data_IF_056931886270
#
_entry.id   IF_056931886270
#
_cell.length_a   1.000
_cell.length_b   1.000
_cell.length_c   1.000
_cell.angle_alpha   90.00
_cell.angle_beta   90.00
_cell.angle_gamma   90.00
#
_symmetry.space_group_name_H-M   'P 1'
#
loop_
_entity.id
_entity.type
_entity.pdbx_description
1 polymer ?
#
# COMPACT_ATOMS: atom_id res chain seq x y z
N UNK A 1 -41.22 -24.40 36.04
CA UNK A 1 -41.00 -23.83 36.81
C UNK A 1 -39.81 -22.58 36.59
N UNK A 2 -40.77 -21.63 36.58
CA UNK A 2 -41.42 -20.22 37.20
C UNK A 2 -40.26 -19.92 38.19
N UNK A 3 -39.99 -18.72 38.64
CA UNK A 3 -40.01 -17.57 39.29
C UNK A 3 -39.25 -16.40 38.61
N UNK A 4 -40.03 -15.21 38.30
CA UNK A 4 -39.64 -13.95 38.09
C UNK A 4 -39.00 -12.62 39.12
N UNK A 5 -39.41 -12.26 39.57
CA UNK A 5 -38.05 -11.24 40.21
C UNK A 5 -38.38 -10.25 40.86
N UNK A 6 -37.34 -9.38 41.72
CA UNK A 6 -38.15 -8.43 42.97
C UNK A 6 -37.15 -6.98 42.70
N UNK A 7 -37.84 -6.21 42.46
CA UNK A 7 -37.40 -4.53 42.23
C UNK A 7 -37.56 -4.42 43.92
N UNK A 8 -36.91 -3.28 44.57
CA UNK A 8 -37.29 -2.55 45.41
C UNK A 8 -36.54 -0.96 45.28
N UNK A 9 -37.95 -0.06 45.46
CA UNK A 9 -37.42 1.10 45.08
C UNK A 9 -36.79 1.99 46.33
N UNK A 10 -36.22 3.43 45.78
CA UNK A 10 -36.18 4.52 46.43
C UNK A 10 -36.31 5.57 47.69
N UNK A 11 -35.73 5.81 47.84
CA UNK A 11 -35.47 6.81 49.04
C UNK A 11 -34.67 8.11 48.86
N UNK A 12 -35.37 9.54 48.16
CA UNK A 12 -34.65 10.33 48.37
C UNK A 12 -34.79 11.64 50.30
N UNK A 13 -33.63 11.75 50.10
CA UNK A 13 -33.79 12.68 51.85
C UNK A 13 -32.78 14.19 51.21
N UNK A 14 -33.44 15.21 51.09
CA UNK A 14 -33.25 16.61 51.04
C UNK A 14 -33.33 17.12 52.68
N UNK A 15 -31.88 17.90 52.71
CA UNK A 15 -31.79 18.61 53.60
C UNK A 15 -30.66 19.65 53.88
N UNK A 16 -31.26 21.00 53.67
CA UNK A 16 -30.84 22.25 54.28
C UNK A 16 -29.59 22.93 54.42
N UNK A 17 -29.27 23.93 53.81
CA UNK A 17 -28.39 25.00 53.87
C UNK A 17 -28.38 24.99 55.80
N UNK A 18 -26.84 25.87 56.03
CA UNK A 18 -26.83 27.04 56.69
C UNK A 18 -25.90 27.86 56.91
N UNK A 19 -25.07 29.28 56.41
CA UNK A 19 -24.20 29.75 56.63
C UNK A 19 -23.76 30.57 57.86
N UNK A 20 -22.13 30.35 57.15
CA UNK A 20 -21.55 30.99 58.70
C UNK A 20 -20.63 31.96 58.31
N UNK A 21 -20.36 33.24 57.99
CA UNK A 21 -19.63 34.31 58.37
C UNK A 21 -18.66 34.07 58.67
N UNK A 22 -17.27 34.39 58.89
CA UNK A 22 -16.44 34.35 59.73
C UNK A 22 -14.98 35.11 59.03
N UNK A 23 -14.63 36.20 59.33
CA UNK A 23 -13.46 36.93 58.83
C UNK A 23 -12.11 36.62 58.34
N UNK A 24 -11.61 37.54 57.29
CA UNK A 24 -9.99 37.28 56.71
C UNK A 24 -9.59 37.61 58.25
N UNK A 25 -8.13 37.04 57.48
CA UNK A 25 -6.69 37.96 58.22
C UNK A 25 -5.88 38.02 56.54
N UNK A 26 -5.40 39.18 56.42
CA UNK A 26 -4.84 39.34 55.40
C UNK A 26 -2.70 38.62 55.41
N UNK A 27 -2.87 37.51 54.68
CA UNK A 27 -1.48 37.11 54.63
C UNK A 27 -0.86 37.34 52.98
N UNK A 28 0.40 38.08 53.73
CA UNK A 28 1.25 38.14 52.22
C UNK A 28 1.47 36.68 50.92
N UNK A 29 0.96 36.75 50.27
CA UNK A 29 1.43 34.95 49.89
C UNK A 29 2.27 35.28 48.36
N UNK A 30 3.68 34.94 48.82
CA UNK A 30 4.65 35.23 47.66
C UNK A 30 4.50 34.40 46.16
N UNK A 31 3.89 35.03 45.39
CA UNK A 31 3.84 33.96 44.47
C UNK A 31 4.90 33.20 43.53
N UNK A 32 5.26 32.23 44.22
CA UNK A 32 5.29 31.24 43.75
C UNK A 32 4.92 30.64 42.26
N UNK A 33 5.28 31.14 41.27
CA UNK A 33 4.98 31.00 39.80
C UNK A 33 5.54 29.28 39.67
N UNK A 34 4.49 28.49 40.04
CA UNK A 34 4.75 27.00 40.12
C UNK A 34 4.96 27.22 38.50
N UNK A 35 6.01 27.15 37.59
CA UNK A 35 5.98 26.39 35.96
C UNK A 35 5.19 25.20 35.38
N UNK A 36 4.14 25.35 35.41
CA UNK A 36 2.71 24.47 34.76
C UNK A 36 4.32 23.28 33.84
N UNK A 37 3.15 22.38 33.57
CA UNK A 37 3.76 21.37 32.78
C UNK A 37 3.59 21.92 31.51
N UNK A 38 5.36 22.04 31.08
CA UNK A 38 4.89 22.53 29.80
C UNK A 38 4.56 21.82 28.62
N UNK A 39 3.31 22.62 28.15
CA UNK A 39 2.03 21.86 27.30
C UNK A 39 2.98 20.94 26.12
N UNK A 40 2.81 19.56 26.37
CA UNK A 40 2.69 18.98 25.30
C UNK A 40 2.72 19.69 23.68
N UNK A 41 3.96 19.87 22.94
CA UNK A 41 4.03 19.92 22.02
C UNK A 41 3.22 19.36 20.69
N UNK A 42 2.79 19.72 19.75
CA UNK A 42 2.08 18.82 18.48
C UNK A 42 3.27 17.68 18.62
N UNK A 43 2.26 16.36 18.42
CA UNK A 43 2.87 15.05 18.24
C UNK A 43 2.09 14.58 17.00
N UNK A 44 2.80 13.99 16.11
CA UNK A 44 2.25 13.07 15.08
C UNK A 44 1.59 12.08 15.30
N UNK A 45 0.32 12.18 14.51
CA UNK A 45 -0.46 10.35 14.96
C UNK A 45 0.06 9.45 14.41
N UNK A 46 0.17 8.75 14.93
CA UNK A 46 0.29 6.88 14.82
C UNK A 46 -0.97 6.32 13.97
N UNK A 47 -1.18 6.88 12.81
CA UNK A 47 -2.00 7.20 11.28
C UNK A 47 -2.27 8.04 10.70
N UNK A 48 -2.66 7.48 9.64
CA UNK A 48 -3.30 8.35 8.69
C UNK A 48 -4.83 8.58 8.70
N UNK A 49 -5.66 8.16 9.48
CA UNK A 49 -7.00 8.32 9.41
C UNK A 49 -7.81 6.92 8.58
N UNK A 50 -7.14 5.63 8.14
CA UNK A 50 -7.71 4.94 7.31
C UNK A 50 -8.70 4.39 7.83
N UNK A 51 -10.00 3.63 8.02
CA UNK A 51 -11.31 3.47 8.53
C UNK A 51 -10.65 1.71 8.68
N UNK A 52 -9.96 1.23 7.63
CA UNK A 52 -9.59 -0.39 7.80
C UNK A 52 -8.58 -0.51 8.23
N UNK A 53 -7.25 0.23 8.08
CA UNK A 53 -5.95 0.55 9.11
C UNK A 53 -5.74 1.38 9.93
N UNK A 54 -6.23 1.65 10.77
CA UNK A 54 -6.53 3.05 11.63
C UNK A 54 -4.67 3.30 11.99
N UNK A 55 -4.23 2.21 12.27
CA UNK A 55 -2.54 2.24 12.33
C UNK A 55 -1.47 2.29 11.32
N UNK A 56 -2.11 2.13 10.58
CA UNK A 56 -1.11 2.49 9.28
C UNK A 56 -0.94 3.70 8.95
N UNK A 57 0.55 3.67 8.23
CA UNK A 57 1.40 5.31 8.13
C UNK A 57 1.17 6.12 9.27
N UNK A 58 1.36 7.51 9.28
CA UNK A 58 1.74 8.70 10.67
C UNK A 58 1.32 9.71 9.78
N UNK A 59 0.63 10.58 10.92
CA UNK A 59 0.95 11.59 10.41
C UNK A 59 1.76 13.01 11.20
N UNK A 60 1.90 14.49 10.66
CA UNK A 60 2.59 14.90 10.75
C UNK A 60 4.29 15.26 10.03
N UNK A 61 4.21 14.55 8.70
CA UNK A 61 5.43 14.28 8.12
C UNK A 61 4.86 13.87 6.62
N UNK A 62 5.37 14.44 5.68
CA UNK A 62 5.45 13.63 4.19
C UNK A 62 6.97 12.81 3.79
N UNK A 63 7.05 11.71 3.36
CA UNK A 63 8.70 10.84 3.47
C UNK A 63 8.88 11.54 1.70
N UNK A 64 10.15 12.03 1.56
CA UNK A 64 9.96 12.17 -0.22
C UNK A 64 11.18 10.58 0.11
N UNK A 65 11.94 10.80 0.35
CA UNK A 65 13.22 9.28 -0.01
C UNK A 65 13.37 8.33 1.30
N UNK A 66 13.67 7.42 0.60
CA UNK A 66 14.57 6.08 1.26
C UNK A 66 15.53 5.38 0.93
N UNK A 67 16.44 5.76 1.59
CA UNK A 67 17.93 5.04 1.47
C UNK A 67 17.65 3.46 2.07
N UNK A 68 17.34 2.39 1.84
CA UNK A 68 17.64 1.12 2.68
C UNK A 68 19.02 0.21 2.15
N UNK A 69 19.85 -0.06 3.12
CA UNK A 69 20.79 -0.71 3.50
C UNK A 69 20.67 -2.20 4.57
N UNK A 70 20.34 -3.31 3.08
CA UNK A 70 20.08 -4.54 4.19
C UNK A 70 20.93 -5.18 4.19
N UNK A 71 21.53 -6.12 5.04
CA UNK A 71 21.93 -7.39 4.53
C UNK A 71 21.26 -8.61 5.01
N UNK A 72 21.27 -9.85 4.48
CA UNK A 72 20.59 -10.70 4.80
C UNK A 72 20.81 -11.75 4.42
N UNK A 73 21.39 -13.00 5.14
CA UNK A 73 21.46 -14.19 5.20
C UNK A 73 20.66 -15.66 5.37
N UNK A 74 19.91 -16.03 4.11
CA UNK A 74 18.87 -16.80 3.69
C UNK A 74 18.86 -18.07 5.03
N UNK A 75 20.30 -18.65 5.19
CA UNK A 75 20.04 -19.59 6.20
C UNK A 75 20.50 -19.28 7.87
N UNK A 76 20.12 -17.88 8.01
CA UNK A 76 20.30 -17.54 9.21
C UNK A 76 18.77 -16.74 9.22
N UNK A 77 18.13 -16.61 8.25
CA UNK A 77 16.89 -15.94 8.10
C UNK A 77 17.19 -14.49 8.92
N UNK A 78 18.34 -13.92 8.99
CA UNK A 78 18.88 -12.37 9.64
C UNK A 78 18.52 -11.49 8.44
N UNK A 79 18.24 -10.25 9.12
CA UNK A 79 18.18 -9.06 8.19
C UNK A 79 19.04 -8.21 9.51
N UNK A 80 19.85 -7.65 8.95
CA UNK A 80 20.82 -6.22 9.59
C UNK A 80 20.33 -5.02 8.51
N UNK A 81 19.54 -4.11 9.44
CA UNK A 81 19.16 -2.79 8.30
C UNK A 81 19.20 -1.62 8.66
N UNK A 82 19.94 -0.89 8.10
CA UNK A 82 19.63 0.97 8.23
C UNK A 82 19.15 1.31 7.14
N UNK A 83 17.73 2.30 7.54
CA UNK A 83 17.10 3.00 6.53
C UNK A 83 17.64 4.31 6.80
N UNK A 84 17.90 4.89 5.81
CA UNK A 84 17.90 6.61 5.95
C UNK A 84 16.63 6.89 4.92
N UNK A 85 15.81 7.74 6.13
CA UNK A 85 14.60 8.32 5.54
C UNK A 85 14.57 10.12 5.34
N UNK A 86 14.45 10.39 4.50
CA UNK A 86 14.52 12.65 4.62
C UNK A 86 12.98 12.51 4.15
N UNK A 87 12.41 13.13 5.89
CA UNK A 87 10.93 13.75 5.54
C UNK A 87 11.06 15.00 5.64
N UNK A 88 9.81 15.80 5.35
CA UNK A 88 9.23 17.30 5.33
C UNK A 88 8.28 17.02 6.69
N UNK A 89 8.60 17.72 8.11
CA UNK A 89 7.31 18.13 8.48
C UNK A 89 6.12 18.80 7.87
N UNK A 90 5.01 18.64 8.55
CA UNK A 90 4.02 19.33 7.97
C UNK A 90 3.68 20.25 8.90
N UNK A 91 3.88 19.79 9.82
CA UNK A 91 3.47 20.77 11.29
C UNK A 91 4.82 20.57 12.36
N UNK A 92 4.26 21.65 13.41
CA UNK A 92 5.94 21.50 14.22
C UNK A 92 5.70 19.92 15.13
N UNK A 93 6.39 19.59 15.26
CA UNK A 93 6.68 18.26 16.22
C UNK A 93 7.85 18.09 17.34
N UNK A 94 6.99 17.38 17.88
CA UNK A 94 7.86 17.06 19.48
C UNK A 94 8.16 15.66 19.13
N UNK A 95 7.16 15.01 18.79
CA UNK A 95 7.37 13.55 18.57
C UNK A 95 6.66 13.10 17.12
N UNK A 96 6.92 11.94 16.53
CA UNK A 96 6.69 11.07 15.30
C UNK A 96 6.78 9.92 15.42
N UNK A 97 5.86 8.89 14.48
CA UNK A 97 6.07 7.66 14.76
C UNK A 97 6.38 6.82 13.44
N UNK A 98 6.91 5.49 13.29
CA UNK A 98 7.10 5.18 11.92
C UNK A 98 6.42 3.69 12.50
N UNK A 99 6.16 3.18 11.50
CA UNK A 99 5.21 1.65 11.39
C UNK A 99 6.92 0.56 10.94
N UNK A 100 6.72 -0.26 12.16
CA UNK A 100 7.76 -1.07 12.16
C UNK A 100 7.48 -2.32 12.86
N UNK A 101 7.24 -3.47 12.28
CA UNK A 101 7.21 -4.77 13.15
C UNK A 101 8.43 -5.37 13.41
N UNK A 102 8.23 -6.22 14.76
CA UNK A 102 8.93 -7.50 15.23
C UNK A 102 10.70 -6.88 15.31
N UNK A 103 11.38 -6.40 14.32
CA UNK A 103 12.69 -5.91 14.22
C UNK A 103 13.13 -5.07 15.24
N UNK A 104 14.54 -5.65 15.94
CA UNK A 104 15.22 -4.65 17.10
C UNK A 104 15.45 -3.36 16.72
N UNK A 105 14.85 -2.37 17.23
CA UNK A 105 16.28 -0.92 16.88
C UNK A 105 17.03 -1.09 17.48
N UNK A 106 18.34 -0.65 17.56
CA UNK A 106 19.72 -0.50 18.16
C UNK A 106 19.69 0.77 18.06
N UNK A 107 19.50 1.99 17.00
CA UNK A 107 19.83 3.42 17.56
C UNK A 107 18.79 4.02 16.13
N UNK A 108 18.94 5.13 16.93
CA UNK A 108 18.00 6.42 16.19
C UNK A 108 18.75 7.96 16.24
N UNK A 109 18.63 8.55 15.26
CA UNK A 109 19.11 9.91 15.17
C UNK A 109 17.90 10.66 14.07
N UNK A 110 17.69 11.99 14.37
CA UNK A 110 17.22 12.56 13.86
C UNK A 110 18.05 14.00 13.67
N UNK A 111 17.93 14.39 12.12
CA UNK A 111 18.65 15.70 12.28
C UNK A 111 20.41 15.11 12.19
N UNK A 112 20.78 13.87 12.60
CA UNK A 112 22.21 13.39 12.89
C UNK A 112 22.49 13.45 13.94
N UNK A 113 21.61 13.95 15.17
CA UNK A 113 21.65 13.84 16.50
C UNK A 113 20.88 13.06 17.26
N UNK A 114 21.37 12.31 17.71
CA UNK A 114 20.37 10.76 18.92
C UNK A 114 19.25 11.20 19.61
N UNK A 115 18.25 10.60 18.74
CA UNK A 115 17.34 10.80 19.34
C UNK A 115 16.81 9.61 20.31
N UNK A 116 15.78 9.66 21.28
CA UNK A 116 15.10 8.26 22.18
C UNK A 116 14.11 7.70 21.20
N UNK A 117 13.77 6.87 21.59
CA UNK A 117 12.93 6.18 21.33
C UNK A 117 12.18 4.98 22.07
N UNK A 118 10.85 4.88 21.63
CA UNK A 118 10.39 3.65 22.72
C UNK A 118 9.45 2.70 20.85
N UNK A 119 8.68 1.46 21.67
CA UNK A 119 8.24 0.78 20.47
C UNK A 119 6.63 1.02 21.19
N UNK A 120 5.95 0.96 20.62
CA UNK A 120 4.36 0.72 20.92
C UNK A 120 2.93 -0.05 19.84
N UNK A 121 3.61 -1.35 20.29
CA UNK A 121 3.02 -2.49 19.02
C UNK A 121 3.92 -2.02 17.78
N UNK A 122 3.36 -2.03 16.92
CA UNK A 122 4.07 -1.57 15.36
C UNK A 122 4.37 0.05 15.45
N UNK A 123 4.23 0.65 16.17
CA UNK A 123 4.94 1.63 16.17
C UNK A 123 6.42 2.21 16.91
N UNK A 124 7.37 2.69 15.95
CA UNK A 124 8.23 3.11 16.55
C UNK A 124 8.07 4.85 16.63
N UNK A 125 7.87 4.80 18.14
CA UNK A 125 7.63 6.14 18.83
C UNK A 125 8.99 6.88 18.58
N UNK A 126 9.28 7.82 18.16
CA UNK A 126 10.33 8.57 18.00
C UNK A 126 10.40 10.18 18.46
N UNK A 127 11.66 10.77 19.50
CA UNK A 127 11.58 11.86 20.17
C UNK A 127 12.67 12.39 20.01
N UNK A 128 12.86 13.36 18.82
CA UNK A 128 13.70 14.34 18.67
C UNK A 128 14.34 14.83 20.04
N UNK A 129 15.66 15.18 19.78
CA UNK A 129 15.98 15.98 20.88
C UNK A 129 15.40 17.82 20.55
N UNK A 130 15.53 17.66 19.75
CA UNK A 130 15.36 19.10 19.32
C UNK A 130 13.68 19.24 18.28
N UNK A 131 12.51 20.03 18.93
CA UNK A 131 11.21 19.62 18.11
C UNK A 131 11.22 20.36 16.71
N UNK A 132 11.14 19.90 15.94
CA UNK A 132 10.88 20.32 14.25
C UNK A 132 9.97 20.59 13.75
N UNK A 133 10.59 21.98 12.97
CA UNK A 133 9.46 23.12 12.79
C UNK A 133 8.81 22.63 11.79
N UNK A 134 7.41 23.70 11.31
CA UNK A 134 6.62 23.25 10.38
C UNK A 134 7.61 23.57 8.64
N UNK A 135 7.46 21.92 7.63
CA UNK A 135 7.56 23.11 6.34
C UNK A 135 9.77 22.36 6.74
N UNK A 136 10.19 22.23 7.90
CA UNK A 136 11.78 21.93 8.03
C UNK A 136 12.27 20.28 7.16
N UNK A 137 13.15 19.90 6.38
CA UNK A 137 13.53 18.82 5.92
C UNK A 137 14.56 18.71 6.95
N UNK A 138 14.29 16.90 6.83
CA UNK A 138 15.31 16.61 8.49
C UNK A 138 15.52 15.13 8.49
N UNK A 139 16.32 14.60 7.77
CA UNK A 139 16.70 13.17 7.68
C UNK A 139 16.50 12.81 9.18
N UNK A 140 15.63 10.71 8.95
CA UNK A 140 16.18 9.78 10.37
C UNK A 140 16.40 8.96 9.74
N UNK A 141 17.52 8.39 10.92
CA UNK A 141 18.45 7.14 10.56
C UNK A 141 18.06 6.24 11.23
N UNK A 142 17.36 5.16 10.89
CA UNK A 142 17.29 3.97 11.93
C UNK A 142 17.78 3.19 11.84
N UNK A 143 18.94 1.91 12.56
CA UNK A 143 19.35 1.14 12.85
C UNK A 143 18.84 0.03 13.31
N UNK A 144 18.81 -1.36 12.32
CA UNK A 144 17.62 -2.03 13.17
C UNK A 144 17.99 -3.94 12.63
N UNK A 145 17.80 -5.13 13.27
CA UNK A 145 17.89 -5.79 13.09
C UNK A 145 17.18 -7.38 13.51
N UNK A 146 17.24 -8.39 13.41
CA UNK A 146 16.66 -9.26 13.29
C UNK A 146 15.82 -10.19 12.82
N UNK A 147 14.77 -11.59 12.87
CA UNK A 147 14.44 -12.12 11.65
C UNK A 147 13.38 -11.67 11.40
N UNK A 148 12.94 -11.02 10.26
CA UNK A 148 11.93 -10.35 10.05
C UNK A 148 10.36 -11.46 10.18
N UNK A 149 9.59 -11.67 10.20
CA UNK A 149 8.33 -12.34 10.25
C UNK A 149 6.93 -11.95 9.46
N UNK A 150 6.71 -12.48 8.60
CA UNK A 150 5.09 -11.91 7.93
C UNK A 150 4.40 -11.31 9.06
N UNK A 151 3.48 -10.64 8.41
CA UNK A 151 2.07 -10.25 9.20
C UNK A 151 0.73 -11.15 8.45
N UNK A 152 -0.38 -11.55 9.45
CA UNK A 152 -1.41 -12.10 8.67
C UNK A 152 -2.30 -11.06 8.57
N UNK A 153 -2.84 -10.84 7.18
CA UNK A 153 -3.86 -9.71 7.56
C UNK A 153 -4.97 -10.06 7.88
N UNK A 154 -6.06 -9.40 8.06
CA UNK A 154 -7.27 -9.50 8.19
C UNK A 154 -8.33 -10.17 7.43
N UNK A 155 -7.73 -10.81 6.43
CA UNK A 155 -8.07 -11.74 5.37
C UNK A 155 -7.46 -13.26 5.39
N UNK A 156 -6.67 -13.15 6.40
CA UNK A 156 -6.03 -14.24 6.41
C UNK A 156 -4.53 -14.58 5.51
N UNK A 157 -4.28 -13.80 4.64
CA UNK A 157 -3.19 -14.04 4.16
C UNK A 157 -1.87 -13.46 4.77
N UNK A 158 -0.73 -14.20 4.21
CA UNK A 158 0.82 -13.68 4.70
C UNK A 158 0.87 -12.64 4.22
N UNK A 159 1.62 -11.38 4.82
CA UNK A 159 1.87 -10.24 4.12
C UNK A 159 3.33 -9.98 4.69
N UNK A 160 4.41 -9.23 4.09
CA UNK A 160 5.82 -8.60 4.44
C UNK A 160 6.93 -8.97 3.50
N UNK A 161 7.56 -9.78 4.64
CA UNK A 161 8.86 -10.50 4.59
C UNK A 161 8.68 -12.20 4.51
N UNK A 162 7.80 -12.62 3.64
CA UNK A 162 8.00 -13.91 3.82
C UNK A 162 9.22 -15.21 3.55
N UNK A 163 9.82 -15.84 4.34
CA UNK A 163 10.72 -16.93 3.90
C UNK A 163 10.36 -17.73 3.04
N UNK A 164 10.85 -18.26 1.99
CA UNK A 164 10.82 -19.16 1.23
C UNK A 164 12.07 -20.16 1.16
N UNK A 165 12.74 -21.39 0.33
CA UNK A 165 13.35 -21.83 0.70
C UNK A 165 14.80 -21.95 0.87
N UNK A 166 15.50 -20.63 -0.32
CA UNK A 166 16.28 -20.40 -0.55
C UNK A 166 16.39 -18.91 -0.26
N UNK A 167 15.39 -18.26 0.15
CA UNK A 167 15.65 -16.57 0.27
C UNK A 167 14.26 -16.31 0.94
N UNK A 168 13.62 -15.19 0.48
CA UNK A 168 12.16 -14.60 0.80
C UNK A 168 11.80 -14.30 -0.22
N UNK A 169 10.51 -14.00 0.12
CA UNK A 169 9.20 -13.21 -1.07
C UNK A 169 9.07 -12.18 -0.14
N UNK A 170 8.85 -11.04 -0.85
CA UNK A 170 8.83 -9.66 -0.06
C UNK A 170 7.49 -9.39 -0.75
N UNK A 171 6.67 -9.14 -0.26
CA UNK A 171 4.86 -8.51 -0.63
C UNK A 171 4.95 -7.59 0.67
N UNK A 172 4.10 -6.95 0.27
CA UNK A 172 3.94 -5.28 1.19
C UNK A 172 2.10 -5.11 1.11
N UNK A 173 1.88 -5.50 0.08
CA UNK A 173 0.01 -5.18 0.56
C UNK A 173 -0.85 -6.35 1.26
N UNK A 174 -1.37 -5.52 2.29
CA UNK A 174 -1.70 -3.55 2.66
C UNK A 174 -0.66 -3.18 3.64
N UNK A 175 0.23 -4.20 4.39
CA UNK A 175 0.69 -3.72 5.69
C UNK A 175 1.96 -4.18 5.98
N UNK A 176 2.81 -5.08 4.39
CA UNK A 176 3.71 -5.81 5.03
C UNK A 176 5.10 -5.19 5.28
N UNK A 177 5.33 -3.63 4.25
CA UNK A 177 6.42 -2.71 4.52
C UNK A 177 6.98 -3.08 6.36
N UNK A 178 6.26 -2.35 6.66
CA UNK A 178 6.65 -2.35 8.51
C UNK A 178 7.67 -3.42 8.88
N UNK A 179 7.49 -4.76 8.20
CA UNK A 179 7.95 -6.22 8.62
C UNK A 179 9.70 -6.27 8.39
N UNK A 180 10.24 -5.09 7.59
CA UNK A 180 11.21 -5.77 6.93
C UNK A 180 11.99 -3.98 7.08
N UNK A 181 11.31 -2.66 7.55
CA UNK A 181 12.14 -1.33 7.16
C UNK A 181 11.03 -0.64 7.59
N UNK A 182 11.64 0.68 8.60
CA UNK A 182 10.28 1.60 9.13
C UNK A 182 9.73 2.65 8.39
N UNK A 183 8.89 2.57 8.24
CA UNK A 183 8.04 3.08 6.87
C UNK A 183 6.61 4.14 7.57
N UNK A 184 6.49 5.01 6.74
CA UNK A 184 5.67 5.33 6.95
C UNK A 184 4.19 4.89 5.57
N UNK A 185 3.84 3.70 6.95
CA UNK A 185 3.03 2.52 6.14
C UNK A 185 1.83 2.55 5.24
N UNK A 186 2.11 3.37 4.56
CA UNK A 186 -0.20 3.63 4.14
C UNK A 186 0.09 4.30 2.26
N UNK A 187 -0.37 4.04 1.37
CA UNK A 187 -0.62 4.38 0.10
C UNK A 187 -0.64 5.84 -0.09
N UNK A 188 -1.52 6.89 0.74
CA UNK A 188 -1.07 8.07 0.87
C UNK A 188 0.21 8.97 1.01
N UNK A 189 0.96 8.06 1.69
CA UNK A 189 2.52 8.51 1.37
C UNK A 189 3.42 7.90 0.32
N UNK A 190 4.32 8.63 -0.71
CA UNK A 190 4.85 8.22 -1.79
C UNK A 190 6.16 8.65 -1.81
N UNK A 191 7.14 7.66 -1.77
CA UNK A 191 8.54 8.29 -1.54
C UNK A 191 9.64 7.80 -3.14
N UNK A 192 10.77 8.20 -3.39
CA UNK A 192 11.65 7.72 -3.80
C UNK A 192 12.71 6.34 -3.01
N UNK A 193 13.26 5.90 -3.69
CA UNK A 193 13.87 4.54 -3.00
C UNK A 193 15.25 4.29 -3.75
N UNK A 194 16.64 4.30 -2.80
CA UNK A 194 17.52 3.57 -2.81
C UNK A 194 17.39 2.54 -2.53
N UNK A 195 18.12 1.03 -2.95
CA UNK A 195 18.53 -0.17 -1.78
C UNK A 195 19.73 -0.44 -2.23
N UNK A 196 20.42 -0.43 -1.10
CA UNK A 196 21.68 -1.86 -0.97
C UNK A 196 21.49 -3.03 -0.21
N UNK A 197 21.50 -4.19 -0.81
CA UNK A 197 21.25 -5.34 -0.59
C UNK A 197 22.31 -6.01 -0.64
N UNK A 198 22.73 -6.51 0.37
CA UNK A 198 23.55 -7.51 0.12
C UNK A 198 23.51 -9.28 0.88
N UNK A 199 23.53 -10.00 0.22
CA UNK A 199 23.53 -11.36 0.23
C UNK A 199 24.46 -12.26 -0.15
N UNK A 200 25.01 -13.07 0.47
CA UNK A 200 25.65 -14.61 0.47
C UNK A 200 25.42 -14.65 -1.24
N UNK A 201 27.07 -14.72 -1.80
CA UNK A 201 27.84 -14.80 -3.41
C UNK A 201 26.66 -16.60 -3.61
N UNK A 202 26.34 -16.36 -4.83
CA UNK A 202 25.42 -16.92 -5.82
C UNK A 202 23.75 -16.97 -5.50
N UNK A 203 23.41 -15.99 -4.38
CA UNK A 203 21.94 -15.26 -3.94
C UNK A 203 21.81 -13.87 -4.98
N UNK A 204 20.58 -13.75 -5.47
CA UNK A 204 20.46 -12.79 -5.94
C UNK A 204 19.23 -11.70 -4.98
N UNK A 205 19.01 -10.23 -5.39
CA UNK A 205 18.37 -9.77 -4.16
C UNK A 205 17.97 -8.80 -5.62
N UNK A 206 16.42 -8.68 -5.50
CA UNK A 206 15.86 -7.86 -6.53
C UNK A 206 14.69 -7.12 -5.76
N UNK A 207 15.22 -5.84 -6.25
CA UNK A 207 14.36 -4.84 -5.57
C UNK A 207 13.22 -3.50 -6.81
N UNK A 208 12.38 -2.95 -6.60
CA UNK A 208 11.75 -2.02 -7.69
C UNK A 208 12.68 -0.95 -8.41
N UNK A 209 12.35 -0.55 -9.51
CA UNK A 209 13.24 0.91 -10.06
C UNK A 209 14.41 -0.27 -10.73
N UNK A 210 15.52 1.00 -11.41
CA UNK A 210 16.60 0.43 -11.86
C UNK A 210 17.69 -0.04 -11.10
N UNK A 211 18.25 -1.54 -11.86
CA UNK A 211 19.54 -1.96 -11.06
C UNK A 211 20.63 -0.71 -11.39
N UNK A 212 20.97 -0.11 -10.88
CA UNK A 212 22.54 0.48 -10.84
C UNK A 212 23.40 -0.27 -11.02
N UNK A 213 23.88 -1.20 -10.47
CA UNK A 213 25.02 -1.97 -9.76
C UNK A 213 24.90 -3.34 -9.27
N UNK A 214 26.08 -4.16 -9.06
CA UNK A 214 26.36 -4.57 -8.20
C UNK A 214 27.55 -5.25 -7.75
N UNK A 215 28.08 -5.81 -6.57
CA UNK A 215 29.73 -5.90 -6.62
C UNK A 215 29.39 -6.83 -5.52
N UNK A 216 30.46 -7.93 -5.91
CA UNK A 216 31.25 -9.33 -4.68
C UNK A 216 32.10 -8.83 -4.40
N UNK A 217 32.60 -9.48 -3.14
CA UNK A 217 33.76 -9.47 -2.55
C UNK A 217 33.23 -10.20 -1.04
N UNK A 218 34.49 -10.92 -0.38
CA UNK A 218 33.81 -11.29 0.46
C UNK A 218 33.09 -12.36 0.90
N UNK A 219 32.72 -12.74 -0.23
CA UNK A 219 31.69 -14.41 -0.38
C UNK A 219 30.48 -13.73 0.07
N UNK A 220 29.90 -12.38 -0.40
CA UNK A 220 28.69 -11.51 -0.63
C UNK A 220 28.77 -10.70 -1.92
N UNK A 221 27.31 -10.43 -2.29
CA UNK A 221 27.10 -9.53 -3.36
C UNK A 221 26.16 -8.52 -2.76
N UNK A 222 26.20 -7.07 -3.60
CA UNK A 222 25.81 -6.37 -2.81
C UNK A 222 24.95 -5.78 -4.36
N UNK A 223 23.55 -5.83 -4.10
CA UNK A 223 23.18 -5.11 -5.40
C UNK A 223 22.51 -3.98 -5.38
N UNK A 224 22.56 -2.98 -6.08
CA UNK A 224 22.03 -1.63 -5.94
C UNK A 224 20.83 -0.87 -6.88
N UNK A 225 20.08 -0.78 -6.61
CA UNK A 225 18.29 -0.50 -7.15
C UNK A 225 18.08 0.95 -6.72
N UNK A 226 17.13 1.72 -7.63
CA UNK A 226 17.02 3.09 -7.32
C UNK A 226 15.68 3.16 -8.31
N UNK A 227 14.43 2.98 -7.35
CA UNK A 227 13.51 3.72 -7.60
C UNK A 227 13.25 5.45 -7.90
N UNK A 228 12.87 6.00 -8.76
CA UNK A 228 13.06 7.23 -9.07
C UNK A 228 12.11 8.21 -8.48
N UNK A 229 10.84 7.32 -9.54
CA UNK A 229 9.18 7.83 -9.68
C UNK A 229 8.74 7.53 -7.84
N UNK A 230 7.54 8.43 -7.35
CA UNK A 230 7.16 8.09 -5.89
C UNK A 230 6.40 6.77 -6.39
N UNK A 231 6.63 6.05 -5.19
CA UNK A 231 6.17 5.07 -4.60
C UNK A 231 5.63 4.74 -3.89
N UNK A 232 4.67 4.15 -3.57
CA UNK A 232 4.11 3.58 -1.72
C UNK A 232 5.08 2.54 -1.63
N UNK A 233 4.95 2.36 0.40
CA UNK A 233 5.68 1.21 0.79
C UNK A 233 5.33 0.09 0.45
N UNK A 234 3.48 -0.10 0.20
CA UNK A 234 3.34 -1.61 0.28
C UNK A 234 4.46 -1.91 -1.39
N UNK A 235 4.01 -1.22 -2.14
CA UNK A 235 4.65 -1.82 -3.19
C UNK A 235 6.43 -2.07 -3.45
N UNK A 236 7.08 -1.86 -2.35
CA UNK A 236 8.29 -1.69 -2.27
C UNK A 236 8.61 -3.41 -1.84
N UNK A 237 9.72 -3.94 -2.77
CA UNK A 237 10.33 -5.17 -2.58
C UNK A 237 11.59 -5.64 -2.32
N UNK A 238 12.17 -5.96 -1.99
CA UNK A 238 13.70 -6.76 -1.71
C UNK A 238 13.88 -8.16 -1.64
N UNK A 239 13.44 -8.44 -2.86
CA UNK A 239 12.90 -10.36 -2.65
C UNK A 239 14.49 -11.00 -2.86
N UNK A 240 14.44 -12.40 -2.05
CA UNK A 240 16.28 -12.69 -2.28
C UNK A 240 15.63 -14.15 -2.70
N UNK A 241 16.67 -14.55 -3.63
CA UNK A 241 16.38 -16.08 -3.85
C UNK A 241 17.58 -16.51 -4.68
N UNK A 242 17.54 -17.66 -5.59
CA UNK A 242 18.52 -17.80 -6.35
C UNK A 242 17.37 -17.67 -8.00
N UNK A 243 17.72 -16.54 -8.56
CA UNK A 243 16.86 -16.45 -9.98
C UNK A 243 17.49 -16.87 -11.16
N UNK A 244 17.10 -17.04 -12.24
CA UNK A 244 17.72 -16.55 -13.47
C UNK A 244 17.42 -15.55 -13.92
N UNK A 245 17.97 -14.46 -14.23
CA UNK A 245 17.92 -13.54 -14.58
C UNK A 245 18.13 -12.92 -16.16
N UNK A 246 17.13 -12.54 -16.81
CA UNK A 246 16.72 -12.08 -17.69
C UNK A 246 16.79 -10.26 -18.04
N UNK A 247 17.94 -9.89 -18.85
CA UNK A 247 17.50 -8.25 -19.06
C UNK A 247 17.66 -7.59 -20.15
N UNK A 248 17.06 -6.69 -20.77
CA UNK A 248 16.93 -6.30 -21.98
C UNK A 248 16.19 -4.96 -21.64
N UNK A 249 16.83 -4.42 -22.96
CA UNK A 249 15.85 -3.19 -23.09
C UNK A 249 14.61 -3.20 -24.57
N UNK A 250 13.80 -3.00 -24.05
CA UNK A 250 12.64 -2.54 -25.30
C UNK A 250 12.77 -1.37 -26.68
N UNK A 251 12.52 -1.76 -27.72
CA UNK A 251 12.69 -0.81 -28.58
C UNK A 251 12.22 0.97 -28.69
N UNK A 252 11.45 0.70 -27.56
CA UNK A 252 11.36 2.14 -26.99
C UNK A 252 12.07 3.08 -25.97
N UNK A 253 13.06 1.99 -25.90
CA UNK A 253 13.73 2.34 -24.21
C UNK A 253 13.73 2.02 -23.14
N UNK A 254 12.26 1.12 -22.92
CA UNK A 254 12.02 1.02 -21.53
C UNK A 254 13.16 -0.56 -21.49
N UNK A 255 13.77 -0.09 -19.95
CA UNK A 255 14.67 -0.98 -19.50
C UNK A 255 13.84 -2.13 -18.55
N UNK A 256 13.57 -3.46 -19.21
CA UNK A 256 12.92 -4.84 -18.75
C UNK A 256 14.20 -5.60 -17.79
N UNK A 257 14.07 -6.04 -16.95
CA UNK A 257 14.90 -7.39 -15.38
C UNK A 257 13.79 -8.50 -15.35
N UNK A 258 13.84 -9.51 -15.60
CA UNK A 258 12.90 -10.41 -15.41
C UNK A 258 13.98 -11.38 -14.17
N UNK A 259 13.55 -11.72 -13.33
CA UNK A 259 14.09 -12.77 -12.68
C UNK A 259 13.01 -13.89 -12.01
N UNK A 260 13.21 -15.29 -12.44
CA UNK A 260 12.74 -16.31 -12.19
C UNK A 260 13.29 -17.34 -12.28
N UNK A 261 12.59 -18.03 -10.65
CA UNK A 261 13.10 -19.47 -10.01
C UNK A 261 13.57 -20.08 -11.32
N UNK A 262 14.26 -20.77 -10.74
CA UNK A 262 15.26 -22.08 -12.12
C UNK A 262 13.71 -22.81 -12.43
N UNK A 263 13.31 -23.54 -11.30
CA UNK A 263 12.12 -24.28 -11.00
C UNK A 263 10.77 -23.79 -11.95
N UNK A 264 10.57 -22.56 -11.69
CA UNK A 264 9.27 -22.01 -12.50
C UNK A 264 9.69 -21.64 -13.98
N UNK A 265 10.77 -21.39 -14.35
CA UNK A 265 11.33 -20.97 -15.72
C UNK A 265 10.88 -21.23 -17.36
N UNK A 266 10.61 -22.47 -17.13
CA UNK A 266 9.70 -23.28 -18.32
C UNK A 266 8.36 -23.09 -17.96
N UNK A 267 7.92 -22.75 -17.14
CA UNK A 267 6.15 -22.58 -17.53
C UNK A 267 5.70 -20.92 -17.06
N UNK A 268 7.02 -20.24 -16.76
CA UNK A 268 6.86 -18.76 -17.12
C UNK A 268 7.26 -17.70 -18.11
N UNK A 269 8.02 -18.70 -18.83
CA UNK A 269 9.01 -18.07 -20.28
C UNK A 269 8.26 -17.60 -21.20
N UNK A 270 7.10 -18.59 -21.70
CA UNK A 270 6.09 -18.33 -22.50
C UNK A 270 5.14 -16.69 -22.18
N UNK A 271 5.11 -16.77 -20.94
CA UNK A 271 3.85 -15.85 -20.79
C UNK A 271 5.08 -14.11 -20.58
N UNK A 272 6.36 -14.02 -20.18
CA UNK A 272 7.54 -13.21 -19.66
C UNK A 272 7.77 -12.89 -20.84
N UNK A 273 7.55 -13.47 -21.89
CA UNK A 273 7.96 -12.82 -23.82
C UNK A 273 6.66 -12.28 -24.11
N UNK A 274 5.40 -12.37 -23.50
CA UNK A 274 4.64 -11.45 -23.90
C UNK A 274 4.34 -10.18 -23.20
N UNK A 275 5.38 -9.84 -22.11
CA UNK A 275 5.47 -8.71 -21.28
C UNK A 275 4.98 -7.23 -21.89
N UNK A 276 6.52 -7.21 -22.79
CA UNK A 276 6.71 -6.25 -24.15
C UNK A 276 4.98 -5.68 -24.57
N UNK A 277 4.95 -6.83 -25.37
CA UNK A 277 3.86 -6.32 -26.35
C UNK A 277 2.68 -5.71 -25.17
N UNK A 278 2.05 -6.81 -24.03
CA UNK A 278 1.26 -6.44 -22.91
C UNK A 278 1.45 -4.80 -22.45
N UNK A 279 2.50 -4.33 -22.04
CA UNK A 279 2.84 -2.77 -21.61
C UNK A 279 2.46 -1.88 -23.10
N UNK A 280 3.27 -2.54 -23.92
CA UNK A 280 2.78 -1.65 -25.49
C UNK A 280 1.08 -1.47 -25.38
N UNK A 281 0.42 -2.49 -25.73
CA UNK A 281 -0.73 -2.39 -25.88
C UNK A 281 -1.60 -1.41 -24.49
N UNK A 282 -0.98 -1.67 -23.00
CA UNK A 282 -1.65 -0.92 -22.16
C UNK A 282 -1.31 0.36 -22.04
N UNK A 283 -0.62 0.89 -22.50
CA UNK A 283 0.43 2.38 -23.09
C UNK A 283 -0.72 2.77 -24.10
N UNK A 284 -1.23 1.78 -25.20
CA UNK A 284 -2.14 2.69 -26.16
C UNK A 284 -3.17 3.30 -25.64
N UNK A 285 -3.98 2.00 -24.71
CA UNK A 285 -4.97 2.34 -23.91
C UNK A 285 -5.37 3.24 -22.83
N UNK A 286 -3.83 3.18 -22.04
CA UNK A 286 -4.27 4.11 -20.74
C UNK A 286 -3.47 5.34 -20.86
N UNK A 287 -2.42 5.13 -21.75
CA UNK A 287 -1.78 7.03 -21.80
C UNK A 287 0.10 5.93 -21.63
N UNK A 288 0.72 6.63 -21.99
CA UNK A 288 2.02 6.45 -21.75
C UNK A 288 2.51 5.44 -20.35
N UNK A 289 3.45 4.56 -20.91
CA UNK A 289 4.75 3.42 -19.29
C UNK A 289 4.75 4.52 -18.05
N UNK A 290 4.07 4.56 -16.53
CA UNK A 290 4.19 6.06 -15.81
C UNK A 290 5.92 5.89 -15.27
N UNK A 291 6.73 5.05 -15.49
CA UNK A 291 7.72 4.49 -15.27
C UNK A 291 8.78 4.03 -15.91
N UNK A 292 10.26 4.43 -15.13
CA UNK A 292 11.78 3.68 -15.99
C UNK A 292 12.07 2.63 -16.32
N UNK A 293 11.48 1.72 -15.36
CA UNK A 293 11.78 0.18 -15.49
C UNK A 293 10.78 -0.45 -15.69
N UNK A 294 10.75 -2.09 -15.90
CA UNK A 294 9.87 -2.62 -16.40
C UNK A 294 10.54 -4.19 -15.83
N UNK A 295 9.95 -5.36 -15.80
CA UNK A 295 9.95 -6.83 -15.47
C UNK A 295 9.30 -7.17 -14.45
N UNK A 296 9.60 -8.55 -14.35
CA UNK A 296 8.29 -9.38 -13.40
C UNK A 296 9.83 -10.26 -12.62
N UNK A 297 8.95 -10.58 -11.39
CA UNK A 297 10.35 -11.45 -10.10
C UNK A 297 8.97 -12.40 -10.06
N UNK A 298 9.58 -13.68 -10.51
CA UNK A 298 8.76 -14.82 -10.41
C UNK A 298 9.87 -15.77 -9.35
N UNK A 299 9.25 -15.82 -7.89
CA UNK A 299 9.49 -17.04 -7.06
C UNK A 299 8.99 -18.21 -6.93
N UNK A 300 9.02 -19.35 -6.54
CA UNK A 300 8.93 -20.31 -5.35
C UNK A 300 8.37 -20.24 -4.53
N UNK A 301 6.98 -19.59 -4.09
CA UNK A 301 6.50 -19.55 -2.76
C UNK A 301 5.28 -20.24 -2.87
N UNK A 302 4.78 -20.96 -2.94
CA UNK A 302 3.64 -21.90 -3.25
C UNK A 302 2.59 -21.62 -1.61
N UNK A 303 2.66 -21.14 -0.26
CA UNK A 303 2.06 -21.05 0.55
C UNK A 303 1.65 -19.29 0.68
N UNK A 304 1.98 -18.52 -0.60
CA UNK A 304 1.69 -17.23 -0.25
C UNK A 304 -0.03 -17.18 -1.33
N UNK A 305 0.18 -17.91 -1.82
CA UNK A 305 -0.87 -18.13 -2.81
C UNK A 305 -1.64 -16.31 -4.00
N UNK A 306 -1.04 -15.79 -4.32
CA UNK A 306 -1.44 -14.56 -4.90
C UNK A 306 0.15 -13.95 -5.46
N UNK A 307 -0.17 -12.82 -6.44
CA UNK A 307 0.99 -11.62 -7.22
C UNK A 307 0.58 -10.53 -6.55
N UNK A 308 1.75 -9.88 -6.71
CA UNK A 308 1.69 -8.44 -5.98
C UNK A 308 1.92 -7.58 -7.31
N UNK A 309 1.39 -6.11 -7.24
CA UNK A 309 2.01 -5.61 -8.83
C UNK A 309 3.17 -4.40 -8.21
N UNK A 310 4.10 -4.63 -7.03
CA UNK A 310 5.07 -4.40 -6.89
C UNK A 310 5.74 -3.30 -8.37
N UNK A 311 5.64 -1.96 -7.37
CA UNK A 311 6.22 -0.77 -8.76
C UNK A 311 7.48 -1.57 -9.44
N UNK A 312 6.86 -1.10 -10.86
CA UNK A 312 8.04 -1.63 -11.76
C UNK A 312 8.42 -2.98 -12.07
N UNK A 313 7.95 -3.89 -11.13
CA UNK A 313 8.43 -5.47 -11.09
C UNK A 313 7.27 -6.36 -10.42
N UNK A 314 6.32 -6.66 -11.06
CA UNK A 314 5.22 -7.65 -10.14
C UNK A 314 5.99 -8.90 -9.93
N UNK A 315 5.37 -8.86 -8.84
CA UNK A 315 5.99 -10.19 -7.83
C UNK A 315 4.38 -11.20 -8.16
N UNK A 316 5.57 -12.31 -8.47
CA UNK A 316 4.53 -13.78 -8.89
C UNK A 316 5.09 -14.78 -7.39
N UNK A 317 4.06 -15.90 -7.32
CA UNK A 317 4.56 -16.47 -6.07
C UNK A 317 5.14 -17.85 -6.83
N UNK A 318 4.21 -18.45 -7.96
CA UNK A 318 4.49 -19.08 -8.83
C UNK A 318 4.69 -18.69 -10.46
N UNK A 319 4.42 -19.21 -11.95
CA UNK A 319 4.49 -18.96 -12.90
C UNK A 319 3.10 -18.53 -13.58
N UNK A 320 3.23 -17.35 -13.53
CA UNK A 320 1.41 -16.45 -13.90
C UNK A 320 0.84 -17.12 -15.83
N UNK A 321 0.02 -16.99 -15.17
CA UNK A 321 -0.85 -16.63 -16.94
C UNK A 321 -0.97 -15.85 -17.70
N UNK A 322 -1.26 -15.37 -18.34
CA UNK A 322 -1.73 -14.35 -19.50
C UNK A 322 -2.81 -13.35 -18.98
N UNK A 323 -3.58 -14.04 -18.09
CA UNK A 323 -4.58 -12.26 -17.55
C UNK A 323 -3.80 -12.13 -16.02
N UNK A 324 -3.12 -12.91 -15.08
CA UNK A 324 -2.40 -12.51 -14.36
C UNK A 324 -1.34 -11.16 -15.05
N UNK A 325 -0.44 -11.92 -15.81
CA UNK A 325 0.22 -10.70 -16.70
C UNK A 325 0.21 -9.27 -16.64
N UNK A 326 -1.11 -9.54 -17.22
CA UNK A 326 -1.91 -8.50 -17.82
C UNK A 326 -2.77 -7.46 -16.82
N UNK A 327 -3.55 -8.14 -15.30
CA UNK A 327 -3.61 -7.77 -14.01
C UNK A 327 -2.40 -7.10 -13.57
N UNK A 328 -1.36 -7.41 -13.37
CA UNK A 328 -0.70 -6.93 -12.47
C UNK A 328 0.34 -5.58 -12.95
N UNK A 329 0.24 -5.97 -14.41
CA UNK A 329 0.94 -4.53 -15.30
C UNK A 329 0.01 -3.54 -15.45
N UNK A 330 -1.52 -3.87 -15.53
CA UNK A 330 -2.38 -2.59 -15.48
C UNK A 330 -2.03 -2.21 -14.04
N UNK A 331 -2.07 -2.61 -13.08
CA UNK A 331 -1.76 -1.91 -11.85
C UNK A 331 -0.75 -1.07 -11.88
N UNK A 332 0.45 -1.06 -13.08
CA UNK A 332 1.02 -0.04 -12.79
C UNK A 332 0.76 1.68 -13.07
N UNK A 333 -0.37 1.49 -14.10
CA UNK A 333 -1.27 2.59 -13.74
C UNK A 333 -2.05 2.62 -13.02
N UNK A 334 -2.80 1.75 -12.13
CA UNK A 334 -4.31 2.34 -11.77
C UNK A 334 -3.47 1.14 -10.05
N UNK A 335 -3.52 2.25 -9.17
CA UNK A 335 -2.52 1.31 -7.75
C UNK A 335 -0.73 2.40 -7.50
N UNK A 336 -0.18 1.96 -8.41
CA UNK A 336 1.24 1.98 -8.37
C UNK A 336 1.36 3.73 -8.82
N UNK A 337 1.49 4.25 -10.33
CA UNK A 337 1.17 5.25 -10.56
C UNK A 337 0.10 5.91 -10.20
N UNK A 338 -1.01 5.92 -9.66
CA UNK A 338 -2.43 6.35 -9.10
C UNK A 338 -2.88 5.91 -7.80
N UNK A 339 -2.27 6.10 -7.08
CA UNK A 339 -2.61 5.56 -6.12
C UNK A 339 -3.57 5.87 -4.96
N UNK A 340 -3.69 5.26 -3.77
CA UNK A 340 -5.32 5.27 -2.97
C UNK A 340 -4.98 6.69 -2.28
N UNK A 341 -5.99 7.14 -1.52
CA UNK A 341 -5.87 8.04 -0.41
C UNK A 341 -6.44 7.04 1.05
N UNK A 342 -7.19 6.09 0.47
CA UNK A 342 -8.12 5.23 1.32
C UNK A 342 -7.59 3.46 1.04
N UNK A 343 -7.66 2.59 1.99
CA UNK A 343 -8.09 1.06 1.31
C UNK A 343 -9.41 1.34 1.37
N UNK A 344 -10.20 2.03 1.77
CA UNK A 344 -11.66 1.51 1.30
C UNK A 344 -11.74 2.12 -0.41
N UNK A 345 -11.09 2.68 -1.19
CA UNK A 345 -11.79 2.97 -2.62
C UNK A 345 -10.04 1.62 -3.15
N UNK A 346 -9.64 1.03 -2.75
CA UNK A 346 -9.18 -0.40 -3.91
C UNK A 346 -9.85 -0.99 -5.11
N UNK A 347 -11.12 -0.86 -4.79
CA UNK A 347 -11.52 -0.86 -6.21
C UNK A 347 -11.25 0.01 -7.65
N UNK A 348 -10.78 1.02 -7.18
CA UNK A 348 -10.08 2.05 -7.89
C UNK A 348 -8.64 1.10 -8.62
N UNK A 349 -7.81 0.25 -7.80
CA UNK A 349 -6.56 -0.33 -8.43
C UNK A 349 -7.42 -2.04 -9.03
N UNK A 350 -7.70 -2.77 -7.93
CA UNK A 350 -8.06 -4.16 -8.29
C UNK A 350 -9.46 -4.24 -9.34
N UNK A 351 -10.58 -3.24 -9.31
CA UNK A 351 -11.68 -3.11 -10.37
C UNK A 351 -10.83 -2.75 -11.87
N UNK A 352 -10.44 -1.91 -12.11
CA UNK A 352 -9.49 -1.18 -12.98
C UNK A 352 -8.45 -2.71 -13.78
N UNK A 353 -7.51 -3.06 -12.87
CA UNK A 353 -6.99 -4.35 -13.32
C UNK A 353 -7.61 -5.80 -13.57
N UNK A 354 -8.79 -5.99 -13.06
CA UNK A 354 -9.76 -6.72 -13.43
C UNK A 354 -10.29 -6.65 -15.07
N UNK A 355 -10.79 -5.19 -15.57
CA UNK A 355 -11.14 -4.62 -16.02
C UNK A 355 -9.95 -4.95 -17.37
N UNK A 356 -9.24 -4.09 -17.04
CA UNK A 356 -7.74 -4.47 -18.26
C UNK A 356 -7.86 -5.96 -18.92
N UNK A 357 -8.33 -7.15 -17.69
CA UNK A 357 -8.24 -8.30 -18.43
C UNK A 357 -9.54 -8.67 -19.40
N UNK A 358 -9.94 -8.24 -19.21
CA UNK A 358 -11.58 -8.26 -20.06
C UNK A 358 -11.22 -7.99 -21.16
N UNK A 359 -10.64 -5.85 -21.02
CA UNK A 359 -10.59 -5.22 -21.94
C UNK A 359 -9.50 -6.00 -23.38
N UNK A 360 -8.19 -6.55 -22.57
CA UNK A 360 -7.15 -7.44 -23.47
C UNK A 360 -7.61 -8.52 -24.35
N UNK A 361 -8.77 -9.43 -23.08
CA UNK A 361 -9.00 -10.43 -23.92
C UNK A 361 -9.86 -10.10 -25.14
N UNK A 362 -11.08 -8.85 -25.42
CA UNK A 362 -11.82 -8.47 -26.19
C UNK A 362 -11.05 -8.62 -27.37
N UNK A 363 -9.98 -7.33 -27.26
CA UNK A 363 -9.50 -6.58 -28.12
C UNK A 363 -8.09 -7.62 -28.95
N UNK A 364 -7.78 -9.14 -28.35
CA UNK A 364 -7.42 -10.21 -28.53
C UNK A 364 -7.69 -11.45 -29.05
N UNK A 365 -9.80 -11.00 -29.99
CA UNK A 365 -10.59 -11.59 -30.32
C UNK A 365 -11.34 -12.48 -29.41
N UNK A 366 -10.66 -12.68 -28.28
CA UNK A 366 -11.59 -13.37 -27.15
C UNK A 366 -13.26 -13.29 -26.69
N UNK A 367 -13.66 -13.14 -25.72
CA UNK A 367 -14.54 -12.85 -25.20
C UNK A 367 -14.59 -11.46 -24.51
N UNK A 368 -15.71 -11.05 -25.34
CA UNK A 368 -15.82 -9.32 -24.86
C UNK A 368 -16.38 -8.94 -23.68
N UNK A 369 -15.87 -7.97 -23.21
CA UNK A 369 -16.15 -7.27 -21.99
C UNK A 369 -17.62 -7.39 -21.48
N UNK A 370 -18.36 -7.48 -22.38
CA UNK A 370 -19.70 -7.29 -22.41
C UNK A 370 -20.33 -8.77 -22.03
N UNK A 371 -19.99 -9.35 -22.82
CA UNK A 371 -20.25 -11.33 -22.25
C UNK A 371 -19.35 -11.58 -21.36
N UNK A 372 -17.94 -10.84 -20.70
CA UNK A 372 -17.90 -11.33 -19.04
C UNK A 372 -19.04 -10.52 -17.87
N UNK A 373 -19.25 -9.45 -18.17
CA UNK A 373 -20.46 -8.58 -17.41
C UNK A 373 -21.51 -9.44 -17.78
N UNK A 374 -21.95 -10.02 -18.80
CA UNK A 374 -23.23 -10.59 -18.71
C UNK A 374 -23.04 -12.10 -17.88
N UNK A 375 -22.16 -12.92 -17.83
CA UNK A 375 -22.14 -14.32 -16.92
C UNK A 375 -21.98 -14.19 -15.80
N UNK A 376 -21.38 -12.69 -15.12
CA UNK A 376 -21.38 -11.91 -13.50
C UNK A 376 -22.50 -11.79 -13.41
N UNK A 377 -23.64 -11.37 -14.28
CA UNK A 377 -24.65 -10.33 -13.54
C UNK A 377 -25.98 -11.51 -13.71
N UNK A 378 -25.46 -12.38 -14.14
CA UNK A 378 -26.36 -14.17 -14.66
C UNK A 378 -26.26 -14.79 -13.05
N UNK A 379 -25.04 -14.73 -12.08
CA UNK A 379 -25.00 -15.00 -10.83
C UNK A 379 -26.52 -14.63 -10.28
N UNK A 380 -26.59 -15.23 -9.21
CA UNK A 380 -28.24 -15.59 -8.27
C UNK A 380 -27.84 -14.14 -7.41
N UNK A 381 -28.38 -13.50 -6.85
CA UNK A 381 -28.81 -12.60 -6.12
C UNK A 381 -28.14 -12.62 -4.79
N UNK A 382 -28.51 -14.05 -4.14
CA UNK A 382 -27.62 -14.78 -2.92
C UNK A 382 -25.81 -14.66 -3.43
N UNK A 383 -25.31 -14.56 -4.19
CA UNK A 383 -23.77 -15.44 -4.42
C UNK A 383 -22.89 -13.35 -3.90
N UNK A 384 -21.84 -14.13 -3.92
CA UNK A 384 -20.99 -12.94 -2.89
C UNK A 384 -20.67 -12.19 -3.74
N UNK A 385 -20.39 -12.30 -4.92
CA UNK A 385 -20.32 -11.22 -5.63
C UNK A 385 -21.19 -9.69 -5.30
N UNK A 386 -22.27 -10.28 -4.88
CA UNK A 386 -23.04 -9.08 -4.02
C UNK A 386 -22.82 -8.72 -2.55
N UNK A 387 -22.35 -9.14 -2.12
CA UNK A 387 -22.38 -8.97 -1.03
C UNK A 387 -22.33 -8.12 0.18
N UNK A 388 -21.56 -7.35 -0.95
CA UNK A 388 -21.30 -5.57 -0.70
C UNK A 388 -21.15 -4.78 -1.34
N UNK A 389 -20.63 -3.15 -1.52
CA UNK A 389 -20.79 -2.28 -2.01
C UNK A 389 -19.31 -2.25 -2.47
N UNK A 390 -18.06 -2.20 -3.41
CA UNK A 390 -16.73 -2.45 -4.21
C UNK A 390 -16.54 -0.57 -3.49
N UNK A 391 -16.67 0.40 -3.32
CA UNK A 391 -16.20 1.35 -3.08
C UNK A 391 -16.57 1.22 -1.22
N UNK A 392 -16.74 0.16 -0.94
CA UNK A 392 -17.53 0.21 0.96
C UNK A 392 -17.32 -1.14 1.14
N UNK A 393 -15.89 -1.95 1.26
CA UNK A 393 -15.74 -3.59 1.09
C UNK A 393 -16.18 -3.64 2.93
N UNK A 394 -16.49 -2.71 3.77
CA UNK A 394 -17.12 -2.43 5.75
C UNK A 394 -15.59 -2.77 6.23
N UNK A 395 -14.74 -3.67 5.70
CA UNK A 395 -13.28 -3.58 6.76
C UNK A 395 -12.07 -3.91 5.90
N UNK A 396 -11.21 -4.10 6.48
CA UNK A 396 -10.04 -4.90 5.77
C UNK A 396 -9.44 -6.07 5.39
N UNK A 397 -10.81 -6.80 6.36
CA UNK A 397 -10.95 -8.05 6.10
C UNK A 397 -11.40 -8.36 4.22
N UNK A 398 -11.94 -7.49 4.02
CA UNK A 398 -13.47 -7.77 2.51
C UNK A 398 -12.30 -6.99 1.41
N UNK A 399 -11.17 -6.17 1.72
CA UNK A 399 -10.46 -5.58 0.55
C UNK A 399 -10.18 -6.32 -0.55
N UNK A 400 -10.13 -7.42 -0.65
CA UNK A 400 -9.25 -8.27 -1.58
C UNK A 400 -10.73 -9.35 -2.40
N UNK A 401 -11.75 -9.35 -1.56
CA UNK A 401 -12.86 -9.86 -1.84
C UNK A 401 -13.90 -10.13 -3.58
N UNK A 402 -13.97 -10.61 -4.16
CA UNK A 402 -14.61 -11.18 -5.25
C UNK A 402 -15.69 -9.33 -5.41
N UNK A 403 -16.21 -9.00 -4.86
CA UNK A 403 -17.17 -7.85 -5.09
C UNK A 403 -15.65 -6.41 -5.83
N UNK A 404 -15.26 -6.36 -4.76
CA UNK A 404 -13.86 -5.30 -5.38
C UNK A 404 -13.38 -4.90 -6.44
N UNK A 405 -12.98 -6.74 -7.03
CA UNK A 405 -12.10 -6.83 -8.36
C UNK A 405 -13.37 -6.97 -9.07
N UNK A 406 -14.22 -8.21 -9.56
CA UNK A 406 -15.58 -8.54 -10.37
C UNK A 406 -16.48 -7.22 -10.61
N UNK A 407 -17.01 -7.06 -9.61
CA UNK A 407 -18.30 -5.75 -9.51
C UNK A 407 -17.42 -4.36 -9.86
N UNK A 408 -16.47 -4.48 -9.13
CA UNK A 408 -15.53 -3.03 -10.04
C UNK A 408 -15.55 -3.16 -11.53
N UNK A 409 -14.95 -4.06 -11.83
CA UNK A 409 -14.82 -4.26 -13.38
C UNK A 409 -16.48 -3.99 -14.15
N UNK A 410 -17.82 -4.65 -13.06
CA UNK A 410 -19.06 -4.69 -14.13
C UNK A 410 -18.98 -3.06 -14.17
N UNK A 411 -19.02 -2.29 -12.85
CA UNK A 411 -19.06 -0.78 -12.65
C UNK A 411 -18.05 -0.26 -13.94
N UNK A 412 -16.90 -0.31 -14.41
CA UNK A 412 -16.45 0.02 -15.90
C UNK A 412 -17.25 -0.64 -16.52
N UNK A 413 -17.70 -1.66 -17.33
CA UNK A 413 -18.44 -1.90 -18.45
C UNK A 413 -19.74 -1.06 -18.35
N UNK A 414 -20.25 -0.65 -17.35
CA UNK A 414 -21.47 0.06 -17.49
C UNK A 414 -21.11 1.73 -17.77
N UNK A 415 -20.25 2.06 -16.78
CA UNK A 415 -19.67 3.04 -17.43
C UNK A 415 -19.39 3.34 -18.64
N UNK A 416 -18.39 2.20 -19.90
CA UNK A 416 -17.90 1.92 -20.94
C UNK A 416 -19.71 1.86 -22.00
N UNK A 417 -20.59 1.80 -21.52
CA UNK A 417 -21.74 1.31 -22.25
C UNK A 417 -22.46 2.47 -21.82
N UNK A 418 -22.40 3.08 -21.22
CA UNK A 418 -23.50 4.49 -20.55
C UNK A 418 -22.48 5.85 -21.47
N UNK A 419 -21.42 5.49 -21.89
CA UNK A 419 -20.52 7.07 -22.64
C UNK A 419 -19.58 7.02 -23.47
N UNK A 420 -20.25 5.27 -24.15
CA UNK A 420 -19.22 5.26 -25.71
C UNK A 420 -17.87 4.48 -25.45
N UNK A 421 -17.57 3.77 -25.78
CA UNK A 421 -16.12 3.47 -26.44
C UNK A 421 -15.00 4.58 -25.94
N UNK A 422 -15.56 5.54 -27.34
CA UNK A 422 -13.89 6.79 -27.22
C UNK A 422 -13.78 7.59 -25.87
N UNK A 423 -15.06 7.74 -25.36
CA UNK A 423 -15.52 8.69 -24.27
C UNK A 423 -14.79 7.98 -22.93
N UNK A 424 -14.95 6.87 -23.19
CA UNK A 424 -14.43 5.28 -21.80
C UNK A 424 -13.09 5.47 -22.13
N UNK A 425 -12.18 5.08 -22.77
CA UNK A 425 -11.01 5.14 -23.30
C UNK A 425 -10.40 6.18 -22.68
N UNK A 426 -10.73 7.33 -23.45
CA UNK A 426 -9.97 8.66 -22.59
C UNK A 426 -10.31 9.05 -21.25
N UNK A 427 -11.39 8.79 -20.91
CA UNK A 427 -11.54 8.80 -19.40
C UNK A 427 -10.40 7.79 -18.35
N UNK A 428 -10.65 6.68 -19.08
CA UNK A 428 -9.05 5.83 -18.25
C UNK A 428 -8.10 6.13 -18.71
N UNK A 429 -7.64 7.12 -19.61
CA UNK A 429 -6.31 7.90 -20.07
C UNK A 429 -6.29 8.92 -19.36
N UNK A 430 -7.14 9.72 -19.24
CA UNK A 430 -7.11 11.02 -18.42
C UNK A 430 -7.13 10.96 -17.34
N UNK A 431 -7.67 9.56 -16.38
CA UNK A 431 -7.68 9.38 -14.77
C UNK A 431 -5.86 9.25 -14.80
N UNK A 432 -5.43 8.19 -15.01
CA UNK A 432 -3.74 7.89 -15.02
C UNK A 432 -2.75 9.20 -15.93
N UNK A 433 -2.96 10.08 -16.19
CA UNK A 433 -2.62 10.99 -16.72
C UNK A 433 -2.71 12.15 -15.73
N UNK A 434 -3.62 12.38 -15.34
CA UNK A 434 -4.36 13.59 -14.66
C UNK A 434 -3.68 13.27 -13.25
N UNK A 435 -3.66 12.32 -12.33
CA UNK A 435 -3.11 11.66 -11.55
C UNK A 435 -2.24 10.85 -10.93
N UNK A 436 -1.08 11.42 -12.05
CA UNK A 436 0.51 10.53 -12.48
C UNK A 436 1.37 10.64 -11.75
N UNK A 437 1.42 9.68 -10.93
CA UNK A 437 2.66 10.09 -9.43
C UNK A 437 1.93 10.54 -7.92
N UNK A 438 0.57 10.28 -8.57
CA UNK A 438 -0.44 11.11 -6.45
C UNK A 438 -0.98 10.20 -6.48
N UNK A 439 -2.45 10.82 -6.40
CA UNK A 439 -3.21 9.90 -5.65
C UNK A 439 -4.80 9.95 -6.34
N UNK A 440 -5.40 9.47 -6.08
CA UNK A 440 -7.36 9.21 -6.34
C UNK A 440 -7.98 9.02 -5.22
N UNK A 441 -9.29 9.34 -5.52
CA UNK A 441 -10.79 8.68 -4.56
C UNK A 441 -11.52 8.14 -5.66
N UNK A 442 -12.42 7.68 -5.29
CA UNK A 442 -13.72 7.35 -6.03
C UNK A 442 -14.82 8.29 -6.18
N UNK A 443 -14.93 9.71 -5.52
CA UNK A 443 -15.38 10.73 -5.89
C UNK A 443 -14.61 11.11 -7.03
N UNK A 444 -13.73 11.45 -6.76
CA UNK A 444 -12.47 12.09 -7.94
C UNK A 444 -12.83 11.70 -9.39
N UNK A 445 -12.84 9.81 -9.69
CA UNK A 445 -12.88 9.46 -10.28
C UNK A 445 -14.57 9.60 -10.91
N UNK A 446 -15.28 9.65 -10.13
CA UNK A 446 -16.84 10.03 -10.46
C UNK A 446 -17.25 11.30 -11.31
N UNK A 447 -16.54 12.45 -10.81
CA UNK A 447 -16.39 13.65 -11.48
C UNK A 447 -15.56 13.96 -12.43
N UNK A 448 -14.28 13.45 -12.87
CA UNK A 448 -13.76 12.88 -13.66
C UNK A 448 -14.24 12.64 -15.31
N UNK A 449 -15.28 11.52 -15.38
CA UNK A 449 -15.93 10.89 -15.83
C UNK A 449 -17.43 11.23 -16.22
N UNK A 450 -17.91 12.10 -15.03
CA UNK A 450 -18.87 13.10 -15.53
C UNK A 450 -18.58 14.58 -16.08
N UNK A 451 -17.36 15.08 -16.02
CA UNK A 451 -16.60 16.19 -17.20
C UNK A 451 -16.54 15.92 -18.22
N UNK A 452 -15.80 14.53 -18.80
CA UNK A 452 -15.52 14.12 -19.61
C UNK A 452 -16.76 13.58 -20.50
N UNK A 453 -17.97 13.14 -19.84
CA UNK A 453 -19.01 12.70 -21.01
C UNK A 453 -19.88 13.80 -20.70
N UNK A 454 -20.42 14.92 -20.03
CA UNK A 454 -21.35 15.95 -19.94
C UNK A 454 -22.62 15.28 -19.79
N UNK A 455 -22.16 14.06 -18.74
CA UNK A 455 -23.76 13.36 -18.04
C UNK A 455 -23.53 13.12 -16.80
N UNK A 456 -24.87 12.66 -16.11
CA UNK A 456 -24.74 12.75 -14.91
C UNK A 456 -24.53 11.34 -14.83
N UNK A 457 -23.41 10.81 -13.82
CA UNK A 457 -23.19 9.36 -13.48
C UNK A 457 -23.05 9.20 -12.44
N UNK A 458 -23.66 9.87 -11.20
CA UNK A 458 -23.67 9.60 -9.79
C UNK A 458 -25.06 8.38 -9.56
N UNK A 459 -26.01 8.23 -10.20
CA UNK A 459 -26.88 6.88 -10.11
C UNK A 459 -25.84 5.55 -10.77
N UNK A 460 -25.28 5.78 -11.54
CA UNK A 460 -24.74 3.95 -12.03
C UNK A 460 -23.23 4.42 -11.15
N UNK A 461 -22.64 4.95 -10.66
CA UNK A 461 -21.82 4.69 -9.45
C UNK A 461 -22.69 4.42 -8.27
N UNK A 462 -23.52 5.04 -8.04
CA UNK A 462 -24.11 4.67 -6.53
C UNK A 462 -24.76 3.28 -6.82
N UNK A 463 -25.07 2.74 -7.90
CA UNK A 463 -25.77 1.62 -7.64
C UNK A 463 -24.83 0.45 -8.15
N UNK A 464 -23.64 0.89 -8.63
CA UNK A 464 -22.96 -0.11 -9.11
C UNK A 464 -21.44 -0.34 -7.97
N UNK A 465 -21.45 0.74 -7.60
CA UNK A 465 -19.94 0.68 -6.44
C UNK A 465 -20.58 1.25 -5.39
N UNK A 466 -21.61 1.65 -4.85
CA UNK A 466 -21.94 2.42 -3.73
C UNK A 466 -22.55 2.02 -2.79
N UNK A 467 -23.49 0.83 -3.43
CA UNK A 467 -25.00 -0.01 -2.83
C UNK A 467 -24.39 -1.59 -2.88
N UNK A 468 -24.88 -2.06 -1.59
CA UNK A 468 -24.77 -3.43 -1.46
C UNK A 468 -25.91 -4.03 -2.01
N UNK A 469 -25.74 -5.60 -2.71
CA UNK A 469 -26.71 -6.40 -3.08
C UNK A 469 -26.64 -6.45 -4.84
N UNK A 470 -27.06 -7.24 -5.72
CA UNK A 470 -27.18 -7.38 -6.66
C UNK A 470 -28.09 -6.03 -7.75
N UNK A 471 -27.91 -5.09 -8.42
CA UNK A 471 -28.55 -4.34 -9.09
C UNK A 471 -29.91 -5.13 -9.99
N UNK A 472 -31.43 -4.30 -9.82
CA UNK A 472 -32.26 -5.09 -10.11
C UNK A 472 -32.36 -5.17 -12.30
N UNK A 473 -31.26 -4.32 -12.58
CA UNK A 473 -31.29 -4.37 -13.87
C UNK A 473 -29.75 -3.93 -14.30
N UNK A 474 -29.50 -4.95 -15.86
CA UNK A 474 -27.72 -4.96 -16.05
C UNK A 474 -27.52 -3.71 -16.56
#
# INVERSE_FOLDING_TARGET
MTSRPQQVTRRSGVLRREAVVAAIPAAVAALLVAAGPAAAGPVGNSGVGDPYFPLAGNGGYDVGHYGLTLGYDPRSRHLDGTAVITARATERLTRFDLDLSGLKVTGVTVDHVKASYRRAGQELVITPRHALRANQEFPVTVTYSGTPKPVTDPDGSPDGWIPTDDGAFVAGEPQGAMTWFPADNHPKDKASYDFAITVPEGTTAVANGVLRGQSTGHGRTTFRWRQSEPMASYLATATVGKFKVEQYTTADGLKVYNAVDPREASAAAPVLKKLPSVLAWESSVFGPYPFRAAGAIVDRAPDVGYALETQTRPLYDSAPDLSTLVHESAHQWFGDSVALTTWKDIWLNEGFATYAEWLYTEQHGGRSAQAAFDALYAKPAGNGLWAFAPADPGSGAHIFDTPVYSRGAMALQKLRTAVGDRTFLRILRSWATEHRGGHGTTAEFVRLSERLSGKDLHPLFHTWIGTAGKPSSP
#
